data_IF_563031956882
#
_entry.id   IF_563031956882
#
_cell.length_a   1.000
_cell.length_b   1.000
_cell.length_c   1.000
_cell.angle_alpha   90.00
_cell.angle_beta   90.00
_cell.angle_gamma   90.00
#
_symmetry.space_group_name_H-M   'P 1'
#
loop_
_entity.id
_entity.type
_entity.pdbx_description
1 polymer ?
#
# COMPACT_ATOMS: atom_id res chain seq x y z
N UNK A 1 9.32 13.74 9.83
CA UNK A 1 9.90 13.17 8.82
C UNK A 1 8.90 11.62 8.08
N UNK A 2 8.13 11.99 7.21
CA UNK A 2 7.05 10.96 6.80
C UNK A 2 7.99 9.44 6.04
N UNK A 3 7.45 7.99 6.67
CA UNK A 3 7.82 7.40 6.21
C UNK A 3 6.75 5.69 6.52
N UNK A 4 7.22 4.81 5.50
CA UNK A 4 5.97 3.73 5.31
C UNK A 4 7.09 2.83 5.84
N UNK A 5 6.52 1.39 6.81
CA UNK A 5 7.35 0.79 6.69
C UNK A 5 6.26 -0.79 6.52
N UNK A 6 6.83 -1.76 6.31
CA UNK A 6 5.72 -2.72 5.66
C UNK A 6 6.42 -3.75 4.99
N UNK A 7 5.48 -4.99 5.15
CA UNK A 7 6.08 -6.11 4.34
C UNK A 7 4.77 -6.67 2.59
N UNK A 8 5.77 -6.74 1.72
CA UNK A 8 5.17 -7.21 0.24
C UNK A 8 4.93 -8.85 0.43
N UNK A 9 3.73 -9.38 -0.02
CA UNK A 9 3.17 -10.59 -0.39
C UNK A 9 2.64 -10.76 -1.93
N UNK A 10 3.82 -11.06 -2.75
CA UNK A 10 3.64 -11.77 -4.18
C UNK A 10 3.64 -13.24 -4.79
N UNK A 11 2.35 -13.45 -5.25
CA UNK A 11 1.77 -15.24 -5.95
C UNK A 11 1.40 -14.81 -7.19
N UNK A 12 1.37 -15.72 -8.04
CA UNK A 12 0.37 -15.64 -9.14
C UNK A 12 -0.88 -14.69 -8.74
N UNK A 13 -1.12 -13.82 -10.10
CA UNK A 13 -2.26 -12.84 -9.75
C UNK A 13 -2.90 -12.23 -8.29
N UNK A 14 -1.82 -12.14 -7.28
CA UNK A 14 -1.63 -11.55 -6.47
C UNK A 14 -0.86 -10.82 -5.74
N UNK A 15 -0.96 -9.26 -5.62
CA UNK A 15 0.22 -8.37 -4.68
C UNK A 15 -0.18 -7.85 -3.71
N UNK A 16 0.52 -7.85 -2.38
CA UNK A 16 -0.27 -7.57 -1.19
C UNK A 16 0.81 -6.86 -0.56
N UNK A 17 0.38 -5.77 0.63
CA UNK A 17 1.22 -4.91 0.68
C UNK A 17 0.55 -4.72 2.25
N UNK A 18 1.21 -4.59 3.63
CA UNK A 18 0.68 -4.57 4.88
C UNK A 18 1.65 -3.59 5.98
N UNK A 19 1.51 -2.73 6.29
CA UNK A 19 2.32 -1.98 7.21
C UNK A 19 1.92 -0.51 7.89
N UNK A 20 2.49 -0.10 7.86
CA UNK A 20 2.41 1.35 8.93
C UNK A 20 2.97 2.24 8.21
N UNK A 21 1.75 3.16 7.80
CA UNK A 21 2.35 4.86 7.30
C UNK A 21 2.67 6.14 8.56
N UNK A 22 3.68 6.77 8.41
CA UNK A 22 3.73 7.94 9.49
C UNK A 22 3.08 8.95 8.94
N UNK A 23 1.98 9.53 9.01
CA UNK A 23 1.23 10.35 7.80
C UNK A 23 1.77 11.75 8.23
N UNK A 24 1.65 12.70 7.69
CA UNK A 24 2.19 14.17 7.73
C UNK A 24 1.41 14.85 8.74
N UNK A 25 0.22 14.36 9.40
CA UNK A 25 -0.51 14.93 10.22
C UNK A 25 0.36 14.48 11.47
N UNK A 26 1.21 13.62 11.74
CA UNK A 26 1.97 13.25 12.83
C UNK A 26 0.94 11.43 12.90
N UNK A 27 0.15 11.33 12.47
CA UNK A 27 -0.35 10.27 12.76
C UNK A 27 0.12 9.17 12.48
N UNK A 28 -0.08 7.73 12.89
CA UNK A 28 0.49 6.67 12.74
C UNK A 28 -0.25 5.55 12.02
N UNK A 29 -0.57 5.26 11.04
CA UNK A 29 -1.59 4.38 10.68
C UNK A 29 -1.31 3.17 10.32
N UNK A 30 -2.33 2.43 10.06
CA UNK A 30 -2.22 0.87 9.89
C UNK A 30 -2.68 0.90 8.92
N UNK A 31 -1.88 0.38 7.45
CA UNK A 31 -2.43 -0.09 6.43
C UNK A 31 -2.61 -1.57 5.99
N UNK A 32 -3.44 -2.05 5.14
CA UNK A 32 -3.49 -3.65 4.20
C UNK A 32 -4.13 -3.34 2.64
N UNK A 33 -3.53 -3.66 2.02
CA UNK A 33 -3.73 -4.18 1.00
C UNK A 33 -3.80 -5.53 0.30
N UNK A 34 -4.51 -5.92 0.00
CA UNK A 34 -4.73 -7.09 -0.44
C UNK A 34 -5.92 -7.47 -1.34
N UNK A 35 -5.21 -8.02 -2.69
CA UNK A 35 -6.08 -8.65 -3.94
C UNK A 35 -5.82 -9.81 -4.15
N UNK A 36 -6.31 -10.66 -4.87
CA UNK A 36 -6.64 -11.76 -4.94
C UNK A 36 -7.13 -11.92 -7.02
N UNK A 37 -6.68 -13.02 -7.60
CA UNK A 37 -7.52 -13.09 -8.88
C UNK A 37 -7.47 -12.10 -9.86
N UNK A 38 -6.12 -11.12 -9.80
CA UNK A 38 -6.12 -9.80 -11.06
C UNK A 38 -5.27 -10.79 -11.82
N UNK A 39 -5.79 -11.47 -12.70
CA UNK A 39 -4.58 -12.29 -14.25
C UNK A 39 -3.68 -10.97 -14.54
N UNK A 40 -2.56 -11.58 -15.29
CA UNK A 40 -1.65 -10.69 -16.20
C UNK A 40 -1.12 -9.80 -15.16
N UNK A 41 -0.39 -8.94 -15.63
CA UNK A 41 0.43 -7.69 -14.67
C UNK A 41 0.18 -7.14 -13.43
N UNK A 42 0.86 -7.02 -13.20
CA UNK A 42 0.26 -6.21 -11.29
C UNK A 42 0.59 -5.05 -11.20
N UNK A 43 1.31 -4.06 -11.91
CA UNK A 43 1.84 -3.04 -12.21
C UNK A 43 0.67 -1.79 -12.12
N UNK A 44 -0.47 -1.94 -12.38
CA UNK A 44 -1.84 -1.57 -12.23
C UNK A 44 -2.00 -1.77 -11.03
N UNK A 45 -2.18 -2.70 -10.30
CA UNK A 45 -2.38 -2.73 -8.89
C UNK A 45 -1.48 -1.97 -8.23
N UNK A 46 -0.27 -2.11 -8.72
CA UNK A 46 1.30 -1.80 -7.80
C UNK A 46 1.06 -0.26 -7.64
N UNK A 47 0.19 0.46 -9.11
CA UNK A 47 0.05 1.97 -9.17
C UNK A 47 -0.68 2.51 -8.13
N UNK A 48 -2.28 1.44 -8.23
CA UNK A 48 -2.65 2.14 -7.21
C UNK A 48 -2.87 2.07 -5.82
N UNK A 49 -1.73 1.04 -5.18
CA UNK A 49 -1.76 0.91 -3.92
C UNK A 49 -0.58 2.19 -3.62
N UNK A 50 0.62 2.04 -4.69
CA UNK A 50 1.22 3.73 -4.43
C UNK A 50 0.29 5.09 -4.20
N UNK A 51 -0.42 5.09 -5.07
CA UNK A 51 -1.58 6.16 -5.19
C UNK A 51 -2.09 6.24 -3.57
N UNK A 52 -2.90 5.51 -3.62
CA UNK A 52 -3.66 5.17 -1.91
C UNK A 52 -3.08 5.37 -1.02
N UNK A 53 -2.03 4.89 -0.88
CA UNK A 53 -0.66 4.90 0.44
C UNK A 53 -0.28 6.76 0.16
N UNK A 54 0.06 6.80 -0.85
CA UNK A 54 -0.04 8.69 -1.18
C UNK A 54 -0.85 9.41 -0.31
N UNK A 55 -2.42 9.23 -0.47
CA UNK A 55 -3.48 9.92 -0.37
C UNK A 55 -3.73 9.69 1.14
N UNK A 56 -2.90 8.82 1.83
CA UNK A 56 -3.69 8.08 3.31
C UNK A 56 -2.46 9.31 3.82
N UNK A 57 -1.27 8.96 3.82
CA UNK A 57 -0.16 9.99 4.08
C UNK A 57 -0.24 11.28 3.89
N UNK A 58 -0.88 12.06 3.05
CA UNK A 58 -1.30 13.24 2.85
C UNK A 58 -2.61 13.89 3.80
N UNK A 59 -3.51 13.20 3.57
CA UNK A 59 -4.92 13.26 4.44
C UNK A 59 -5.19 13.18 5.47
N UNK A 60 -4.44 12.20 6.34
CA UNK A 60 -4.97 11.82 7.41
C UNK A 60 -3.67 12.24 8.41
#
# INVERSE_FOLDING_TARGET
>A
MTWFWGKTGTLTHTCNLAGYVRCKSGRLVAVTFFNNSIPGDDQATRNAMQRLLGEVRARL
#
